data_IF_021127604066
#
_entry.id   IF_021127604066
#
_cell.length_a   1.000
_cell.length_b   1.000
_cell.length_c   1.000
_cell.angle_alpha   90.00
_cell.angle_beta   90.00
_cell.angle_gamma   90.00
#
_symmetry.space_group_name_H-M   'P 1'
#
loop_
_entity.id
_entity.type
_entity.pdbx_description
1 polymer ?
#
# COMPACT_ATOMS: atom_id res chain seq x y z
N UNK A 1 -19.57 27.50 6.42
CA UNK A 1 -18.66 27.01 6.39
C UNK A 1 -19.52 25.46 6.67
N UNK A 2 -19.43 24.67 5.32
CA UNK A 2 -19.94 23.45 5.15
C UNK A 2 -19.04 22.38 5.74
N UNK A 3 -19.59 21.87 6.75
CA UNK A 3 -19.23 20.76 7.83
C UNK A 3 -19.47 19.91 6.25
N UNK A 4 -18.05 19.31 5.62
CA UNK A 4 -18.18 18.43 4.63
C UNK A 4 -18.66 16.95 5.64
N UNK A 5 -19.34 16.48 5.14
CA UNK A 5 -20.00 14.94 6.18
C UNK A 5 -18.87 14.08 6.18
N UNK A 6 -18.84 13.21 7.12
CA UNK A 6 -17.63 11.81 7.09
C UNK A 6 -17.99 11.00 6.08
N UNK A 7 -17.53 10.86 5.19
CA UNK A 7 -17.73 9.35 4.33
C UNK A 7 -16.86 8.35 4.17
N UNK A 8 -17.40 6.74 4.57
CA UNK A 8 -16.50 5.82 5.12
C UNK A 8 -16.90 4.98 4.12
N UNK A 9 -15.12 4.11 3.50
CA UNK A 9 -15.11 2.92 3.24
C UNK A 9 -14.24 2.17 4.01
N UNK A 10 -14.53 0.72 4.71
CA UNK A 10 -14.27 0.46 5.78
C UNK A 10 -13.87 0.86 6.67
N UNK A 11 -12.50 1.27 6.79
CA UNK A 11 -12.20 2.05 8.09
C UNK A 11 -11.28 3.00 7.34
N UNK A 12 -10.93 3.26 5.91
CA UNK A 12 -11.03 4.85 5.80
C UNK A 12 -11.68 5.87 5.48
N UNK A 13 -11.73 7.05 5.69
CA UNK A 13 -12.75 8.15 5.34
C UNK A 13 -11.84 9.12 4.43
N UNK A 14 -12.95 9.88 3.81
CA UNK A 14 -12.35 11.33 3.10
C UNK A 14 -12.04 12.20 3.67
N UNK A 15 -11.77 12.29 4.88
CA UNK A 15 -10.99 13.22 5.93
C UNK A 15 -9.13 12.83 6.08
N UNK A 16 -9.25 11.66 5.40
CA UNK A 16 -7.87 11.06 5.90
C UNK A 16 -7.05 11.69 4.34
N UNK A 17 -5.79 11.90 4.52
CA UNK A 17 -4.90 12.15 2.97
C UNK A 17 -4.65 10.56 3.13
N UNK A 18 -4.45 9.92 2.11
CA UNK A 18 -4.29 8.83 1.51
C UNK A 18 -3.36 8.50 0.69
N UNK A 19 -2.07 7.66 1.17
CA UNK A 19 -1.25 7.33 0.27
C UNK A 19 -1.27 6.03 -0.87
N UNK A 20 -1.73 5.70 -1.30
CA UNK A 20 -1.88 4.51 -1.93
C UNK A 20 -0.58 3.73 -2.99
N UNK A 21 0.33 2.94 -2.71
CA UNK A 21 1.76 2.63 -3.15
C UNK A 21 1.25 1.14 -3.66
N UNK A 22 1.87 0.91 -4.92
CA UNK A 22 2.06 -0.05 -5.45
C UNK A 22 0.71 -0.93 -6.32
N UNK A 23 0.39 0.71 -6.85
CA UNK A 23 -1.72 0.22 -7.70
C UNK A 23 -0.78 -0.41 -8.64
N UNK A 24 -1.31 -2.04 -9.20
CA UNK A 24 -1.74 -2.72 -10.00
C UNK A 24 -2.57 -1.80 -11.00
N UNK A 25 -3.81 -2.48 -11.06
CA UNK A 25 -4.86 -1.67 -12.14
C UNK A 25 -5.62 -0.35 -11.55
N UNK A 26 -5.07 -0.44 -10.49
CA UNK A 26 -5.51 0.99 -9.38
C UNK A 26 -6.73 0.81 -9.02
N UNK A 27 -7.29 -0.21 -9.09
CA UNK A 27 -9.01 -0.68 -8.82
C UNK A 27 -9.53 -0.28 -7.16
N UNK A 28 -8.09 -0.33 -6.28
CA UNK A 28 -8.41 -0.08 -4.95
C UNK A 28 -8.66 1.34 -4.57
N UNK A 29 -7.81 1.79 -5.49
CA UNK A 29 -7.41 3.38 -5.19
C UNK A 29 -9.03 4.30 -5.88
N UNK A 30 -9.27 3.82 -6.81
CA UNK A 30 -10.66 3.64 -6.94
C UNK A 30 -12.02 3.81 -6.46
N UNK A 31 -11.97 2.15 -6.06
CA UNK A 31 -12.96 1.61 -5.11
C UNK A 31 -13.14 3.09 -4.04
N UNK A 32 -11.92 3.50 -3.17
CA UNK A 32 -12.00 4.29 -2.17
C UNK A 32 -12.54 6.03 -2.86
N UNK A 33 -12.35 6.35 -3.78
CA UNK A 33 -12.45 7.59 -4.25
C UNK A 33 -13.96 7.70 -5.04
N UNK A 34 -14.71 6.20 -5.33
CA UNK A 34 -15.83 6.43 -5.94
C UNK A 34 -16.87 6.47 -4.31
N UNK A 35 -16.42 5.73 -2.89
CA UNK A 35 -17.06 5.56 -2.03
C UNK A 35 -17.17 7.18 -1.34
N UNK A 36 -15.90 8.06 -1.66
CA UNK A 36 -15.78 9.32 -0.95
C UNK A 36 -16.53 10.66 -1.97
N UNK A 37 -17.00 10.03 -2.81
CA UNK A 37 -16.99 10.93 -4.14
C UNK A 37 -16.62 11.70 -4.53
N UNK A 38 -15.01 11.51 -4.12
CA UNK A 38 -14.26 12.92 -4.80
C UNK A 38 -12.38 11.45 -4.30
N UNK A 39 -11.69 12.58 -5.08
CA UNK A 39 -10.34 11.70 -4.53
C UNK A 39 -9.27 12.78 -4.54
N UNK A 40 -9.65 13.94 -4.51
CA UNK A 40 -8.55 15.03 -4.12
C UNK A 40 -7.56 14.87 -2.74
N UNK A 41 -8.46 14.05 -1.88
CA UNK A 41 -7.04 13.34 -0.38
C UNK A 41 -6.39 12.77 -1.07
N UNK A 42 -6.76 11.89 -2.33
CA UNK A 42 -5.74 10.00 -2.96
C UNK A 42 -5.06 10.71 -3.60
N UNK A 43 -3.59 10.02 -3.50
CA UNK A 43 -2.33 9.89 -4.29
C UNK A 43 -2.28 8.51 -4.44
N UNK A 44 -2.32 8.32 -5.81
CA UNK A 44 -2.28 6.83 -5.75
C UNK A 44 -0.77 6.69 -6.98
N UNK A 45 -0.05 5.60 -6.51
CA UNK A 45 1.30 5.44 -6.88
C UNK A 45 1.25 3.66 -7.79
N UNK A 46 1.82 4.18 -8.43
CA UNK A 46 2.59 2.79 -9.53
C UNK A 46 4.17 2.69 -9.52
N UNK A 47 4.52 1.71 -9.63
CA UNK A 47 6.32 0.99 -9.91
C UNK A 47 6.30 0.98 -11.44
N UNK A 48 5.12 0.43 -11.78
CA UNK A 48 4.96 0.58 -13.87
C UNK A 48 4.98 2.02 -14.03
N UNK A 49 4.99 2.60 -15.02
CA UNK A 49 4.57 3.56 -16.06
C UNK A 49 3.29 3.25 -16.60
N UNK A 50 2.88 4.87 -17.21
CA UNK A 50 1.18 4.53 -17.66
C UNK A 50 1.35 3.62 -18.89
N UNK A 51 2.34 3.62 -20.15
CA UNK A 51 2.22 2.25 -21.14
C UNK A 51 2.38 0.99 -20.62
N UNK A 52 3.15 0.45 -19.89
CA UNK A 52 3.37 -0.43 -18.85
C UNK A 52 2.05 -0.94 -18.29
N UNK A 53 1.23 -0.48 -17.33
CA UNK A 53 -0.16 -0.66 -17.39
C UNK A 53 -1.31 -0.95 -17.99
N UNK A 54 -1.27 0.01 -18.81
CA UNK A 54 -2.26 -0.75 -20.13
C UNK A 54 -2.01 -1.25 -20.57
N UNK A 55 -0.85 -2.20 -20.96
CA UNK A 55 -0.21 -3.78 -21.42
C UNK A 55 -0.58 -4.38 -20.42
N UNK A 56 -0.52 -4.24 -19.43
CA UNK A 56 -0.08 -5.06 -18.65
C UNK A 56 -1.66 -5.35 -17.98
N UNK A 57 -2.87 -4.17 -17.66
CA UNK A 57 -4.12 -4.20 -17.10
C UNK A 57 -5.21 -3.56 -18.02
N UNK A 58 -6.09 -4.60 -18.48
CA UNK A 58 -7.20 -3.94 -19.33
C UNK A 58 -7.74 -2.70 -18.91
N UNK A 59 -8.24 -3.43 -17.84
CA UNK A 59 -9.09 -2.07 -16.69
C UNK A 59 -8.58 -0.90 -16.49
N UNK A 60 -6.56 -0.76 -16.45
CA UNK A 60 -5.94 0.68 -15.67
C UNK A 60 -5.98 1.64 -16.52
N UNK A 61 -6.45 1.84 -17.57
CA UNK A 61 -6.73 2.91 -18.37
C UNK A 61 -7.67 3.71 -17.74
N UNK A 62 -8.87 3.12 -18.11
CA UNK A 62 -9.85 3.56 -17.60
C UNK A 62 -10.09 3.64 -16.17
N UNK A 63 -9.48 2.95 -14.97
CA UNK A 63 -9.26 3.30 -13.89
C UNK A 63 -8.54 4.72 -13.36
N UNK A 64 -7.38 4.37 -13.81
CA UNK A 64 -6.51 5.95 -13.75
C UNK A 64 -7.32 7.08 -14.53
N UNK A 65 -7.67 7.01 -15.56
CA UNK A 65 -8.63 8.49 -16.43
C UNK A 65 -9.54 8.45 -15.24
N UNK A 66 -10.61 8.05 -14.52
CA UNK A 66 -11.38 8.29 -13.69
C UNK A 66 -11.24 8.61 -12.53
N UNK A 67 -9.75 8.13 -11.81
CA UNK A 67 -9.12 8.39 -10.87
C UNK A 67 -9.10 10.08 -10.85
N UNK A 68 -7.96 10.60 -12.16
CA UNK A 68 -8.12 11.60 -12.57
C UNK A 68 -9.18 12.78 -12.31
N UNK A 69 -10.33 12.15 -13.13
CA UNK A 69 -11.65 13.06 -13.27
C UNK A 69 -12.16 13.19 -11.68
N UNK A 70 -11.87 12.58 -10.86
CA UNK A 70 -12.32 12.99 -9.55
C UNK A 70 -11.35 12.95 -8.64
N UNK A 71 -10.51 14.02 -9.51
CA UNK A 71 -9.17 14.80 -8.96
C UNK A 71 -8.46 14.14 -8.03
N UNK A 72 -7.95 12.79 -8.40
CA UNK A 72 -6.57 11.93 -7.90
C UNK A 72 -5.83 12.49 -7.93
N UNK A 73 -4.61 12.71 -7.31
CA UNK A 73 -3.03 13.02 -7.90
C UNK A 73 -2.44 11.55 -7.89
N UNK A 74 -2.13 11.24 -9.28
CA UNK A 74 -1.53 9.81 -9.61
C UNK A 74 -0.42 10.14 -9.90
N UNK A 75 0.91 9.17 -9.94
CA UNK A 75 2.64 9.27 -9.93
C UNK A 75 2.77 7.56 -10.74
N UNK A 76 3.34 7.59 -11.68
CA UNK A 76 3.74 6.31 -12.00
C UNK A 76 5.39 6.40 -12.07
N UNK A 77 6.12 5.06 -11.49
CA UNK A 77 7.63 5.48 -11.38
C UNK A 77 7.82 5.90 -9.95
N UNK A 78 6.79 5.58 -9.22
CA UNK A 78 7.59 5.23 -7.82
C UNK A 78 7.74 3.97 -7.14
N UNK A 79 9.44 4.08 -6.84
CA UNK A 79 9.72 3.05 -6.07
C UNK A 79 9.66 3.16 -4.60
N UNK A 80 9.35 2.21 -3.73
CA UNK A 80 8.74 2.17 -2.78
C UNK A 80 10.15 1.91 -1.71
N UNK A 81 11.45 1.98 -2.28
CA UNK A 81 12.78 1.92 -1.65
C UNK A 81 13.09 3.57 -1.45
N UNK A 82 12.40 4.23 -2.25
CA UNK A 82 12.95 5.96 -2.40
C UNK A 82 11.85 7.02 -2.59
N UNK A 83 10.33 6.56 -2.32
CA UNK A 83 9.27 7.61 -1.98
C UNK A 83 9.30 8.73 -1.20
N UNK A 84 9.59 8.27 -0.43
CA UNK A 84 10.41 9.48 1.18
C UNK A 84 10.89 10.62 0.15
N UNK A 85 11.72 10.29 -1.49
CA UNK A 85 12.80 11.19 -1.60
C UNK A 85 12.26 11.59 -3.16
N UNK A 86 11.48 11.30 -3.70
CA UNK A 86 10.45 11.78 -4.74
C UNK A 86 9.64 12.99 -4.16
N UNK A 87 10.22 13.87 -5.29
CA UNK A 87 9.40 15.27 -4.58
C UNK A 87 8.20 15.43 -5.37
N UNK A 88 7.75 14.22 -6.33
CA UNK A 88 6.11 14.26 -6.81
C UNK A 88 5.34 13.66 -5.55
N UNK A 89 5.53 12.96 -5.02
CA UNK A 89 4.77 12.38 -3.60
C UNK A 89 5.48 13.03 -2.71
N UNK A 90 6.37 13.58 -2.12
CA UNK A 90 6.83 14.58 -0.95
C UNK A 90 6.26 15.93 -1.43
N UNK A 91 4.91 16.53 -1.29
CA UNK A 91 4.72 17.78 -1.37
C UNK A 91 4.44 18.48 -0.41
N UNK A 92 5.21 18.87 0.35
CA UNK A 92 4.83 19.45 1.74
C UNK A 92 3.38 18.57 2.35
N UNK A 93 3.05 17.92 2.28
CA UNK A 93 2.06 17.08 2.95
C UNK A 93 2.56 15.97 3.45
N UNK A 94 1.94 15.65 4.61
CA UNK A 94 2.37 14.32 5.83
C UNK A 94 0.45 13.46 5.24
N UNK A 95 0.96 12.79 5.20
CA UNK A 95 0.00 11.32 4.63
C UNK A 95 -0.59 10.78 6.26
N UNK A 96 -2.25 10.92 6.45
CA UNK A 96 -2.77 10.39 7.55
C UNK A 96 -2.69 8.75 7.47
N UNK A 97 -2.74 8.03 6.23
CA UNK A 97 -2.38 6.81 5.96
C UNK A 97 -2.01 6.51 4.79
N UNK A 98 -0.86 5.19 4.48
CA UNK A 98 -0.05 5.04 3.95
C UNK A 98 -0.34 3.74 3.99
N UNK A 99 -0.92 2.96 2.19
CA UNK A 99 -1.15 1.83 1.98
C UNK A 99 -0.55 1.02 1.19
N UNK A 100 -0.26 0.05 1.07
CA UNK A 100 0.06 -1.28 0.50
C UNK A 100 -0.06 -2.19 0.73
N UNK A 101 -1.34 -2.83 -0.72
CA UNK A 101 -1.68 -3.64 -0.26
C UNK A 101 -1.03 -4.97 -1.41
N UNK A 102 -0.79 -6.37 -0.79
CA UNK A 102 -0.70 -7.54 -1.52
C UNK A 102 1.34 -7.31 -1.88
N UNK A 103 1.74 -6.50 -1.17
CA UNK A 103 3.44 -6.25 -1.94
C UNK A 103 3.99 -7.72 -2.31
N UNK A 104 4.83 -7.33 -3.39
CA UNK A 104 5.19 -8.15 -4.34
C UNK A 104 6.26 -7.91 -4.97
N UNK A 105 7.68 -8.49 -4.87
CA UNK A 105 8.89 -7.97 -5.78
C UNK A 105 8.85 -8.49 -7.01
N UNK A 106 7.91 -9.52 -7.63
CA UNK A 106 7.82 -9.93 -9.21
C UNK A 106 8.58 -11.44 -8.50
N UNK A 107 9.19 -12.16 -9.93
CA UNK A 107 9.21 -13.26 -10.39
C UNK A 107 10.37 -12.99 -10.92
N UNK A 108 12.30 -13.04 -10.17
CA UNK A 108 13.12 -13.39 -11.13
C UNK A 108 13.46 -14.92 -11.41
N UNK A 109 13.42 -15.99 -10.52
CA UNK A 109 13.68 -16.78 -10.34
C UNK A 109 13.17 -18.05 -9.57
N UNK A 110 12.39 -19.17 -9.53
CA UNK A 110 11.81 -20.08 -8.90
C UNK A 110 10.50 -19.96 -8.49
N UNK A 111 10.15 -20.41 -7.40
CA UNK A 111 8.74 -20.13 -6.69
C UNK A 111 8.24 -19.07 -5.80
N UNK A 112 6.98 -18.66 -5.55
CA UNK A 112 6.49 -17.88 -4.63
C UNK A 112 7.11 -18.62 -3.15
N UNK A 113 7.35 -19.32 -2.83
CA UNK A 113 7.66 -20.50 -1.80
C UNK A 113 8.94 -20.59 -1.70
N UNK A 114 10.00 -20.31 -2.62
CA UNK A 114 11.42 -20.62 -1.94
C UNK A 114 12.16 -19.10 -1.44
N UNK A 115 12.91 -19.87 -0.34
CA UNK A 115 13.18 -19.11 0.48
C UNK A 115 13.83 -17.62 0.23
N UNK A 116 14.20 -17.85 -1.09
CA UNK A 116 15.53 -16.42 -1.87
C UNK A 116 14.37 -15.46 -2.18
N UNK A 117 12.95 -15.94 -2.92
CA UNK A 117 11.92 -15.15 -3.35
C UNK A 117 11.36 -14.38 -1.90
N UNK A 118 11.08 -15.39 -0.95
CA UNK A 118 10.28 -14.60 -0.01
C UNK A 118 11.64 -13.66 0.87
N UNK A 119 12.83 -13.58 0.45
CA UNK A 119 13.54 -12.78 0.78
C UNK A 119 13.47 -11.40 0.44
N UNK A 120 13.67 -11.77 -1.29
CA UNK A 120 13.23 -10.68 -2.00
C UNK A 120 12.07 -9.94 -1.64
N UNK A 121 10.63 -10.88 -1.66
CA UNK A 121 9.70 -10.05 -0.88
C UNK A 121 9.87 -9.15 0.67
N UNK A 122 10.06 -9.55 1.49
CA UNK A 122 10.58 -9.19 2.44
C UNK A 122 11.30 -7.65 2.39
N UNK A 123 12.33 -7.43 1.55
CA UNK A 123 13.46 -6.70 1.41
C UNK A 123 12.60 -5.40 0.50
N UNK A 124 11.73 -5.86 -0.25
CA UNK A 124 10.39 -4.52 -0.53
C UNK A 124 9.71 -4.31 0.52
N UNK A 125 9.12 -5.12 1.23
CA UNK A 125 7.87 -4.68 2.89
C UNK A 125 9.19 -4.04 3.72
N UNK A 126 10.26 -4.24 3.71
CA UNK A 126 11.42 -3.38 4.72
C UNK A 126 11.55 -2.05 4.10
N UNK A 127 11.53 -1.83 2.62
CA UNK A 127 12.57 -0.80 1.69
C UNK A 127 11.30 0.28 1.68
N UNK A 128 9.74 -0.28 1.42
CA UNK A 128 8.35 0.19 2.11
C UNK A 128 8.15 0.80 3.45
N UNK A 129 8.73 0.38 4.49
CA UNK A 129 7.92 0.59 5.40
C UNK A 129 9.39 1.60 6.06
N UNK A 130 10.23 1.71 6.01
CA UNK A 130 11.63 2.79 5.65
C UNK A 130 11.15 4.08 5.00
N UNK A 131 10.50 3.98 3.99
CA UNK A 131 9.94 5.24 3.19
C UNK A 131 8.76 5.70 3.15
N UNK A 132 7.70 4.80 4.16
CA UNK A 132 6.54 5.20 4.61
C UNK A 132 6.41 5.72 5.39
N UNK A 133 7.66 5.78 6.85
CA UNK A 133 7.58 6.17 8.06
C UNK A 133 7.99 8.01 7.84
N UNK A 134 9.11 8.06 6.75
CA UNK A 134 9.24 9.41 6.73
C UNK A 134 8.38 10.00 6.09
N UNK A 135 7.16 9.97 5.80
CA UNK A 135 6.21 10.38 5.45
C UNK A 135 4.77 10.33 6.16
N UNK A 136 4.71 9.83 7.41
CA UNK A 136 3.53 9.66 8.17
C UNK A 136 3.86 10.78 9.18
N UNK A 137 3.23 11.19 10.28
CA UNK A 137 3.86 11.81 11.61
C UNK A 137 3.29 10.88 12.60
N UNK A 138 3.50 11.16 13.85
CA UNK A 138 3.15 10.73 14.76
C UNK A 138 1.54 9.91 14.72
N UNK A 139 0.68 10.68 14.65
CA UNK A 139 -0.50 10.23 14.73
C UNK A 139 -1.18 9.25 13.34
N UNK A 140 -0.35 9.83 11.78
CA UNK A 140 -0.47 8.84 10.69
C UNK A 140 -0.22 7.08 11.41
N UNK A 141 -0.87 6.44 10.15
CA UNK A 141 -0.73 4.93 9.83
C UNK A 141 -0.37 3.97 8.46
N UNK A 142 0.76 3.00 9.00
CA UNK A 142 1.02 2.54 7.37
C UNK A 142 0.38 1.32 7.40
N UNK A 143 -0.32 1.08 6.77
CA UNK A 143 -1.24 0.42 6.60
C UNK A 143 -0.95 -1.25 5.39
N UNK A 144 -0.49 -2.58 5.71
CA UNK A 144 -0.03 -3.72 4.87
C UNK A 144 -0.83 -4.82 4.75
N UNK A 145 -2.05 -4.76 3.96
CA UNK A 145 -2.60 -5.80 3.26
C UNK A 145 -1.99 -6.96 3.09
N UNK A 146 -1.87 -8.41 3.28
CA UNK A 146 -1.22 -9.32 3.21
C UNK A 146 -1.73 -10.53 3.59
N UNK A 147 -1.46 -11.96 3.41
CA UNK A 147 -2.10 -13.18 3.40
C UNK A 147 -1.76 -13.54 4.58
N UNK A 148 -2.50 -14.46 4.96
CA UNK A 148 -2.17 -14.81 6.75
C UNK A 148 -2.27 -16.42 6.59
N UNK A 149 -2.50 -17.39 5.73
CA UNK A 149 -1.88 -18.56 5.72
C UNK A 149 -0.38 -18.77 4.94
N UNK A 150 -0.32 -19.70 5.71
CA UNK A 150 0.67 -20.76 5.39
C UNK A 150 0.81 -20.78 3.51
N UNK A 151 1.85 -20.27 2.39
CA UNK A 151 2.90 -20.14 3.23
C UNK A 151 3.45 -18.86 3.35
N UNK A 152 2.68 -17.27 3.17
CA UNK A 152 2.76 -16.51 3.27
C UNK A 152 3.05 -16.13 4.41
N UNK A 153 2.09 -16.63 5.76
CA UNK A 153 2.89 -16.15 7.02
C UNK A 153 4.46 -16.13 6.91
N UNK A 154 5.35 -16.77 6.03
CA UNK A 154 6.42 -16.70 6.70
C UNK A 154 7.37 -15.40 5.73
N UNK A 155 6.54 -14.44 5.56
CA UNK A 155 7.01 -13.12 5.45
C UNK A 155 6.79 -12.19 6.35
N UNK A 156 6.26 -13.14 7.65
CA UNK A 156 6.13 -11.87 9.10
C UNK A 156 6.47 -10.51 8.81
N UNK A 157 5.22 -9.80 8.25
CA UNK A 157 5.08 -8.57 7.71
C UNK A 157 5.21 -8.08 9.22
N UNK A 158 4.54 -8.16 10.47
CA UNK A 158 4.64 -7.76 11.85
C UNK A 158 6.13 -7.56 12.50
N UNK A 159 6.88 -8.85 11.80
CA UNK A 159 8.21 -8.55 12.86
C UNK A 159 8.90 -7.54 11.88
N UNK A 160 9.08 -7.41 10.38
CA UNK A 160 9.21 -6.56 9.77
C UNK A 160 9.33 -4.99 9.30
N UNK A 161 7.86 -4.62 10.40
CA UNK A 161 7.56 -3.61 10.98
C UNK A 161 8.13 -3.00 11.98
N UNK A 162 8.24 -4.08 12.48
CA UNK A 162 9.21 -3.95 14.12
C UNK A 162 10.59 -3.82 14.11
N UNK A 163 11.11 -4.47 13.10
CA UNK A 163 12.73 -4.45 12.66
C UNK A 163 13.05 -2.85 12.07
N UNK A 164 11.79 -1.90 11.65
CA UNK A 164 12.32 -0.66 10.65
C UNK A 164 11.74 0.40 11.88
N UNK A 165 11.17 -0.09 13.61
CA UNK A 165 11.25 0.75 14.03
C UNK A 165 9.65 1.19 14.25
N UNK A 166 8.71 0.97 13.43
CA UNK A 166 6.91 0.58 13.61
C UNK A 166 6.06 -0.47 15.00
N UNK A 167 4.92 -0.17 15.66
CA UNK A 167 4.62 -1.07 16.13
C UNK A 167 2.90 -1.38 15.64
N UNK A 168 2.39 -2.58 15.16
CA UNK A 168 1.58 -2.86 14.63
C UNK A 168 0.78 -3.02 15.53
N UNK A 169 -0.21 -1.49 15.72
CA UNK A 169 -1.41 -1.39 16.77
C UNK A 169 -2.38 -2.29 16.17
N UNK A 170 -2.68 -2.17 15.58
CA UNK A 170 -3.94 -3.00 14.77
C UNK A 170 -3.78 -3.97 13.73
N UNK A 171 -4.84 -4.61 13.81
CA UNK A 171 -4.75 -5.92 12.80
C UNK A 171 -6.26 -6.18 12.41
N UNK A 172 -6.96 -6.03 11.35
CA UNK A 172 -8.01 -6.04 10.67
C UNK A 172 -8.47 -6.91 9.25
N UNK A 173 -9.24 -8.16 9.90
CA UNK A 173 -9.53 -9.35 8.56
C UNK A 173 -9.63 -8.57 7.38
N UNK A 174 -9.15 -8.83 6.16
CA UNK A 174 -9.27 -7.84 4.40
C UNK A 174 -10.74 -9.05 4.54
N UNK A 175 -11.51 -8.08 3.88
CA UNK A 175 -12.59 -8.77 3.18
C UNK A 175 -12.90 -7.94 1.42
N UNK A 176 -12.46 -8.60 0.30
CA UNK A 176 -12.68 -7.85 -0.94
C UNK A 176 -14.08 -7.30 -0.98
N UNK A 177 -15.31 -7.74 -0.01
CA UNK A 177 -16.43 -7.12 -0.71
C UNK A 177 -16.69 -5.81 0.12
N UNK A 178 -15.44 -5.60 1.49
CA UNK A 178 -15.81 -4.44 1.58
C UNK A 178 -15.31 -3.21 0.86
N UNK A 179 -14.63 -3.46 -0.56
CA UNK A 179 -13.84 -2.76 -1.44
C UNK A 179 -14.91 -3.14 -2.84
N UNK A 180 -16.02 -2.72 -3.53
CA UNK A 180 -16.60 -3.06 -4.68
C UNK A 180 -15.94 -2.29 -6.08
N UNK A 181 -15.72 -3.03 -6.27
CA UNK A 181 -14.89 -3.10 -7.71
C UNK A 181 -13.11 -3.20 -7.57
N UNK A 182 -12.89 -3.44 -6.47
CA UNK A 182 -11.35 -4.06 -6.15
C UNK A 182 -11.31 -5.74 -6.72
N UNK A 183 -10.10 -5.60 -7.68
CA UNK A 183 -9.92 -6.54 -7.95
C UNK A 183 -8.10 -6.68 -7.95
N UNK A 184 -7.96 -7.92 -7.22
CA UNK A 184 -6.10 -7.72 -6.89
C UNK A 184 -5.77 -8.68 -7.87
N UNK A 185 -4.61 -8.00 -8.64
CA UNK A 185 -4.22 -8.63 -9.55
C UNK A 185 -2.49 -9.49 -9.29
N UNK A 186 -2.20 -10.28 -9.85
CA UNK A 186 -1.11 -11.20 -10.07
C UNK A 186 0.56 -10.31 -10.52
N UNK A 187 -0.03 -9.12 -10.87
CA UNK A 187 1.62 -7.80 -10.69
C UNK A 187 2.57 -8.17 -11.85
N UNK A 188 2.70 -9.49 -12.04
CA UNK A 188 4.14 -10.01 -12.86
C UNK A 188 3.20 -11.48 -13.60
N UNK A 189 4.02 -11.40 -14.62
CA UNK A 189 4.60 -12.67 -15.85
C UNK A 189 3.55 -12.29 -16.96
N UNK A 190 3.01 -13.72 -17.33
CA UNK A 190 2.32 -13.20 -19.05
C UNK A 190 1.25 -13.62 -18.36
N UNK A 191 0.47 -13.64 -16.98
CA UNK A 191 -0.86 -13.58 -16.42
C UNK A 191 -1.23 -12.80 -15.37
N UNK A 192 -0.23 -11.01 -16.11
CA UNK A 192 -0.26 -10.08 -14.98
C UNK A 192 -1.59 -10.05 -14.76
N UNK A 193 -2.66 -9.61 -15.64
CA UNK A 193 -3.91 -8.81 -15.35
C UNK A 193 -4.67 -10.16 -14.94
N UNK A 194 -4.62 -11.37 -14.68
CA UNK A 194 -5.41 -13.03 -14.14
C UNK A 194 -5.81 -12.08 -12.72
N UNK A 195 -6.78 -12.36 -11.79
CA UNK A 195 -6.80 -12.67 -10.36
C UNK A 195 -6.15 -13.24 -10.18
N UNK A 196 -5.76 -12.66 -8.73
CA UNK A 196 -4.53 -13.19 -7.32
C UNK A 196 -5.82 -13.35 -6.61
N UNK A 197 -6.02 -14.95 -6.29
CA UNK A 197 -7.56 -15.31 -5.07
C UNK A 197 -6.47 -14.60 -3.62
N UNK A 198 -7.41 -13.88 -3.22
CA UNK A 198 -6.96 -12.86 -1.88
C UNK A 198 -6.93 -14.14 -0.73
N UNK A 199 -7.67 -15.19 -0.65
CA UNK A 199 -7.65 -15.79 0.68
C UNK A 199 -7.54 -15.70 1.30
N UNK A 200 -7.40 -15.70 2.80
CA UNK A 200 -7.69 -15.76 4.27
C UNK A 200 -6.53 -14.76 4.35
N UNK A 201 -7.15 -13.26 4.60
CA UNK A 201 -5.73 -12.01 4.59
C UNK A 201 -6.34 -11.37 5.65
N UNK A 202 -5.12 -10.18 6.08
CA UNK A 202 -5.50 -9.01 7.40
C UNK A 202 -4.68 -7.71 6.30
N UNK A 203 -5.08 -6.57 7.00
CA UNK A 203 -4.60 -5.32 7.20
C UNK A 203 -4.39 -5.15 8.39
N UNK A 204 -3.11 -5.15 8.61
CA UNK A 204 -2.11 -4.91 9.58
C UNK A 204 -1.63 -3.21 9.92
N UNK A 205 -2.05 -2.52 10.79
CA UNK A 205 -1.83 -1.13 10.40
C UNK A 205 -0.59 -0.84 12.01
N UNK A 206 0.19 -0.05 11.21
CA UNK A 206 1.70 0.19 11.91
C UNK A 206 1.38 1.40 12.42
N UNK A 207 2.32 2.22 13.89
CA UNK A 207 2.28 3.56 13.81
C UNK A 207 4.09 3.58 14.09
N UNK A 208 4.66 4.82 14.55
CA UNK A 208 6.02 4.94 14.73
C UNK A 208 5.72 4.53 15.70
N UNK A 209 7.26 3.62 16.66
CA UNK A 209 7.60 3.77 17.69
C UNK A 209 7.67 5.01 18.29
N UNK A 210 7.20 5.01 19.40
CA UNK A 210 7.47 6.88 20.19
C UNK A 210 9.53 6.93 20.12
N UNK A 211 9.88 8.19 20.30
CA UNK A 211 10.97 8.20 20.48
C UNK A 211 12.07 7.55 21.60
N UNK A 212 11.23 7.28 22.79
CA UNK A 212 11.86 6.79 23.97
C UNK A 212 12.53 5.48 23.93
N UNK A 213 11.01 4.35 23.26
CA UNK A 213 11.12 3.24 23.15
C UNK A 213 12.57 2.60 22.21
N UNK A 214 12.94 3.67 21.52
CA UNK A 214 14.16 3.46 20.49
C UNK A 214 15.68 3.98 20.91
N UNK A 215 15.49 4.53 22.31
CA UNK A 215 16.18 4.61 22.93
C UNK A 215 17.16 3.91 23.74
N UNK A 216 16.38 2.77 24.13
CA UNK A 216 16.67 1.38 25.06
C UNK A 216 17.18 0.82 24.18
N UNK A 217 17.02 0.28 22.71
CA UNK A 217 17.89 -0.83 22.06
C UNK A 217 19.11 -0.50 22.15
N UNK A 218 19.39 0.56 21.98
CA UNK A 218 20.76 1.40 21.91
C UNK A 218 21.95 1.33 22.73
N UNK A 219 21.53 1.19 24.02
CA UNK A 219 22.14 0.92 25.79
C UNK A 219 22.59 -0.64 25.67
N UNK A 220 22.16 -1.46 25.16
CA UNK A 220 22.98 -3.06 25.38
C UNK A 220 23.73 -3.32 23.99
N UNK A 221 24.52 -2.77 23.35
CA UNK A 221 25.71 -2.83 22.01
C UNK A 221 26.85 -2.32 23.37
#
# INVERSE_FOLDING_TARGET
MEFSNTITCSHYSNKQKILLVGEGDFSFSLCLAKAFGSATNITATSLDTREELEQKYKDAKNNVEELERLGCTVIHGVNVHSMDKDHRVVRSIVYDIIIFNFPHAGFHFGRETDSYTILQHQEVVKGFFLSAKELVDASGEIHVTHKIAHPFTSWNIKTLGEEKGLNCVREKEFYTFQYPGYSNKRGSGSNCDSSFPVGLSSTFMFKKKPWYESVFLGRFI
#
